data_IF_695205021785
#
_entry.id   IF_695205021785
#
_cell.length_a   1.000
_cell.length_b   1.000
_cell.length_c   1.000
_cell.angle_alpha   90.00
_cell.angle_beta   90.00
_cell.angle_gamma   90.00
#
_symmetry.space_group_name_H-M   'P 1'
#
loop_
_entity.id
_entity.type
_entity.pdbx_description
1 polymer ?
#
# COMPACT_ATOMS: atom_id res chain seq x y z
N UNK A 1 10.10 -29.16 2.18
CA UNK A 1 10.08 -28.06 1.76
C UNK A 1 10.68 -26.98 2.28
N UNK A 2 11.32 -26.38 1.62
CA UNK A 2 11.64 -25.07 2.17
C UNK A 2 10.69 -23.62 2.24
N UNK A 3 10.69 -23.27 3.45
CA UNK A 3 9.98 -21.79 2.82
C UNK A 3 10.18 -20.96 1.69
N UNK A 4 9.19 -20.45 1.44
CA UNK A 4 9.29 -19.71 -0.11
C UNK A 4 10.24 -18.17 0.66
N UNK A 5 11.09 -17.85 0.02
CA UNK A 5 11.98 -17.02 -0.25
C UNK A 5 11.28 -15.85 -0.16
N UNK A 6 11.81 -14.66 0.87
CA UNK A 6 11.03 -13.49 1.61
C UNK A 6 11.17 -12.50 0.32
N UNK A 7 9.95 -12.14 -0.18
CA UNK A 7 9.61 -10.61 -1.07
C UNK A 7 8.74 -9.69 -0.27
N UNK A 8 9.52 -8.50 -0.16
CA UNK A 8 8.87 -7.53 0.32
C UNK A 8 8.71 -6.55 -1.25
N UNK A 9 8.11 -4.96 -0.70
CA UNK A 9 7.80 -4.11 -1.88
C UNK A 9 7.89 -3.08 -1.02
N UNK A 10 8.32 -1.46 -1.73
CA UNK A 10 7.83 -0.44 -1.71
C UNK A 10 6.68 0.08 -2.68
N UNK A 11 6.09 0.59 -2.83
CA UNK A 11 4.72 0.96 -3.90
C UNK A 11 4.16 2.07 -3.34
N UNK A 12 5.01 3.08 -3.66
CA UNK A 12 4.30 4.83 -3.99
C UNK A 12 4.17 5.41 -5.10
N UNK A 13 2.79 6.31 -4.53
CA UNK A 13 1.97 6.65 -5.87
C UNK A 13 2.66 8.16 -6.20
N UNK A 14 2.71 8.67 -7.05
CA UNK A 14 3.80 9.63 -7.26
C UNK A 14 2.64 10.69 -7.52
N UNK A 15 1.90 11.05 -6.58
CA UNK A 15 0.92 11.97 -6.35
C UNK A 15 1.59 13.34 -5.54
N UNK A 16 2.62 13.31 -5.52
CA UNK A 16 3.32 14.17 -4.36
C UNK A 16 4.85 13.43 -4.09
N UNK A 17 5.61 14.27 -3.46
CA UNK A 17 7.33 13.67 -2.81
C UNK A 17 7.00 12.60 -1.75
N UNK A 18 8.24 11.95 -1.90
CA UNK A 18 8.24 11.40 -0.28
C UNK A 18 8.13 11.99 1.12
N UNK A 19 7.35 11.86 1.81
CA UNK A 19 7.81 12.73 2.98
C UNK A 19 7.91 11.74 4.19
N UNK A 20 7.86 11.99 5.50
CA UNK A 20 8.50 11.52 6.34
C UNK A 20 7.36 9.86 6.94
N UNK A 21 6.09 10.31 6.93
CA UNK A 21 5.32 9.07 7.07
C UNK A 21 5.98 7.74 5.54
N UNK A 22 5.91 8.36 4.51
CA UNK A 22 6.43 7.39 3.53
C UNK A 22 7.54 6.69 3.69
N UNK A 23 8.60 7.51 4.26
CA UNK A 23 10.27 7.13 4.79
C UNK A 23 10.39 5.79 5.47
N UNK A 24 9.29 6.61 6.44
CA UNK A 24 8.70 5.25 7.76
C UNK A 24 8.26 4.00 7.25
N UNK A 25 7.48 3.81 5.90
CA UNK A 25 6.97 3.01 5.33
C UNK A 25 8.13 2.25 4.71
N UNK A 26 8.38 2.87 3.89
CA UNK A 26 10.30 2.58 3.18
C UNK A 26 10.91 1.60 3.89
N UNK A 27 11.19 2.34 4.93
CA UNK A 27 12.53 1.39 5.88
C UNK A 27 11.58 0.65 6.60
N UNK A 28 10.51 -0.10 7.48
CA UNK A 28 9.62 -0.54 7.58
C UNK A 28 10.07 -1.90 6.45
N UNK A 29 9.44 -1.51 5.12
CA UNK A 29 9.28 -3.12 4.80
C UNK A 29 10.99 -3.40 3.82
N UNK A 30 11.64 -2.43 4.00
CA UNK A 30 13.12 -2.93 3.28
C UNK A 30 13.98 -3.35 4.59
N UNK A 31 13.89 -3.02 5.60
CA UNK A 31 14.26 -3.91 6.84
C UNK A 31 13.92 -5.10 7.29
N UNK A 32 12.43 -5.13 6.90
CA UNK A 32 12.38 -6.22 7.18
C UNK A 32 12.26 -7.64 5.93
N UNK A 33 12.43 -7.07 4.68
CA UNK A 33 13.01 -8.19 4.14
C UNK A 33 14.23 -8.42 3.81
N UNK A 34 15.23 -7.22 4.43
CA UNK A 34 16.45 -7.21 4.45
C UNK A 34 16.97 -8.32 5.68
N UNK A 35 15.84 -8.13 6.64
CA UNK A 35 16.58 -8.68 7.92
C UNK A 35 16.15 -10.39 7.67
N UNK A 36 15.47 -10.23 6.86
CA UNK A 36 15.28 -12.19 5.74
C UNK A 36 16.19 -12.75 4.95
N UNK A 37 17.30 -11.89 4.64
CA UNK A 37 17.63 -12.16 3.19
C UNK A 37 16.85 -12.26 2.15
N UNK A 38 15.68 -11.21 2.24
CA UNK A 38 14.69 -11.42 1.08
C UNK A 38 15.06 -10.56 0.40
N UNK A 39 13.90 -10.45 -0.55
CA UNK A 39 14.03 -9.17 -2.01
C UNK A 39 13.24 -7.91 -1.26
N UNK A 40 13.63 -6.73 -2.05
CA UNK A 40 12.82 -5.86 -1.66
C UNK A 40 12.66 -5.30 -2.72
N UNK A 41 11.56 -5.07 -3.31
CA UNK A 41 11.21 -4.50 -4.95
C UNK A 41 10.16 -2.95 -4.81
N UNK A 42 10.22 -2.54 -5.83
CA UNK A 42 10.01 -1.10 -6.34
C UNK A 42 9.09 -1.28 -7.05
N UNK A 43 7.78 -0.69 -6.94
CA UNK A 43 6.16 -0.32 -7.84
C UNK A 43 6.24 0.99 -7.54
N UNK A 44 6.28 1.59 -8.57
CA UNK A 44 5.65 3.14 -9.02
C UNK A 44 3.90 2.67 -9.35
N UNK A 45 2.94 3.22 -8.02
CA UNK A 45 1.27 3.47 -8.25
C UNK A 45 0.84 4.61 -9.08
N UNK A 46 1.17 4.65 -10.16
CA UNK A 46 0.76 5.75 -11.32
C UNK A 46 -0.66 5.45 -11.48
N UNK A 47 -1.79 4.99 -10.79
CA UNK A 47 -3.05 4.83 -11.88
C UNK A 47 -3.80 5.95 -11.96
N UNK A 48 -3.21 6.97 -11.48
CA UNK A 48 -4.18 7.95 -11.47
C UNK A 48 -3.63 9.42 -12.09
N UNK A 49 -3.25 9.30 -13.30
CA UNK A 49 -2.69 10.27 -14.08
C UNK A 49 -3.18 12.15 -13.71
N UNK A 50 -4.67 12.23 -13.14
CA UNK A 50 -5.21 13.71 -13.20
C UNK A 50 -4.49 13.81 -11.31
N UNK A 51 -3.74 12.66 -10.81
CA UNK A 51 -3.28 13.29 -9.19
C UNK A 51 -2.06 13.35 -9.37
N UNK A 52 -1.38 12.45 -10.48
CA UNK A 52 -0.08 12.62 -10.44
C UNK A 52 0.99 14.42 -10.62
N UNK A 53 1.83 14.15 -9.86
CA UNK A 53 2.66 15.66 -9.83
C UNK A 53 4.20 15.11 -11.00
N UNK A 54 4.18 16.02 -12.10
CA UNK A 54 5.44 16.20 -12.43
C UNK A 54 6.23 16.06 -12.04
N UNK A 55 7.61 15.11 -12.54
CA UNK A 55 8.90 15.41 -11.75
C UNK A 55 8.84 14.43 -10.20
N UNK A 56 7.56 13.92 -9.64
CA UNK A 56 7.89 13.72 -8.37
C UNK A 56 7.75 12.12 -8.66
N UNK A 57 7.58 11.12 -9.18
CA UNK A 57 8.06 9.85 -9.53
C UNK A 57 9.98 9.57 -9.76
N UNK A 58 10.64 11.02 -10.52
CA UNK A 58 11.91 11.35 -10.37
C UNK A 58 12.63 11.63 -8.91
N UNK A 59 11.65 12.37 -8.40
CA UNK A 59 12.21 12.52 -6.99
C UNK A 59 12.08 11.64 -6.24
N UNK A 60 10.97 10.50 -6.40
CA UNK A 60 10.77 9.61 -5.38
C UNK A 60 11.80 8.72 -5.39
N UNK A 61 12.51 8.43 -6.72
CA UNK A 61 13.87 7.38 -7.33
C UNK A 61 15.12 8.14 -6.52
N UNK A 62 15.26 9.36 -6.51
CA UNK A 62 16.41 10.08 -6.02
C UNK A 62 16.56 10.20 -4.79
N UNK A 63 15.70 10.77 -3.80
CA UNK A 63 15.23 10.41 -2.90
C UNK A 63 15.53 9.06 -1.90
N UNK A 64 15.24 8.01 -2.69
CA UNK A 64 15.30 6.37 -2.35
C UNK A 64 17.11 6.52 -2.20
N UNK A 65 17.67 6.79 -3.45
CA UNK A 65 18.72 6.10 -3.64
C UNK A 65 19.83 7.15 -2.85
N UNK A 66 19.79 7.99 -2.27
CA UNK A 66 20.28 9.28 -1.54
C UNK A 66 20.28 8.62 -0.03
N UNK A 67 19.29 8.09 0.36
CA UNK A 67 18.79 7.57 1.39
C UNK A 67 19.58 6.03 1.41
N UNK A 68 20.21 5.60 0.58
CA UNK A 68 20.55 4.46 0.43
C UNK A 68 20.20 3.16 0.44
N UNK A 69 18.68 3.54 -0.31
CA UNK A 69 17.89 2.23 -0.50
C UNK A 69 18.04 1.55 -1.47
N UNK A 70 18.14 0.19 -1.74
CA UNK A 70 18.92 -0.44 -2.75
C UNK A 70 17.51 -1.12 -3.66
N UNK A 71 16.48 -1.40 -3.93
CA UNK A 71 15.86 -2.18 -4.67
C UNK A 71 16.50 -3.38 -5.35
N UNK A 72 15.74 -4.58 -5.54
CA UNK A 72 16.24 -5.55 -6.36
C UNK A 72 15.33 -5.98 -7.66
N UNK A 73 15.81 -5.87 -8.92
CA UNK A 73 15.35 -5.67 -10.02
C UNK A 73 15.36 -4.61 -10.64
N UNK A 74 14.47 -4.93 -11.98
CA UNK A 74 13.86 -3.16 -12.06
C UNK A 74 12.77 -2.68 -11.63
N UNK A 75 12.58 -1.09 -11.59
CA UNK A 75 11.13 -0.53 -11.07
C UNK A 75 10.21 -0.98 -11.98
N UNK A 76 8.66 -1.60 -11.64
CA UNK A 76 7.60 -1.70 -12.43
C UNK A 76 6.70 -0.28 -12.38
N UNK A 77 5.96 0.13 -13.41
CA UNK A 77 5.12 1.15 -13.15
C UNK A 77 3.78 0.47 -13.04
N UNK A 78 2.76 0.89 -12.86
CA UNK A 78 1.24 0.21 -12.89
C UNK A 78 0.93 1.10 -14.02
N UNK A 79 0.73 1.99 -14.69
CA UNK A 79 0.84 2.63 -15.80
C UNK A 79 1.08 1.81 -17.13
N UNK A 80 2.39 0.67 -17.20
CA UNK A 80 2.37 -0.22 -18.27
C UNK A 80 2.16 -1.04 -17.70
N UNK A 81 0.70 -1.59 -17.15
CA UNK A 81 0.03 -2.69 -16.88
C UNK A 81 -1.61 -2.50 -16.95
N UNK A 82 -1.88 -1.84 -17.58
CA UNK A 82 -3.72 -2.07 -18.14
C UNK A 82 -4.02 -2.60 -18.96
N UNK A 83 -3.13 -3.32 -19.56
CA UNK A 83 -3.75 -4.48 -20.26
C UNK A 83 -3.62 -5.76 -19.81
N UNK A 84 -2.95 -5.92 -18.54
CA UNK A 84 -3.30 -7.46 -17.36
C UNK A 84 -4.68 -7.14 -16.83
N UNK A 85 -4.91 -5.95 -16.21
CA UNK A 85 -6.29 -5.46 -15.64
C UNK A 85 -7.36 -5.64 -16.33
N UNK A 86 -7.30 -5.02 -17.67
CA UNK A 86 -8.47 -5.27 -18.45
C UNK A 86 -8.76 -6.72 -18.87
N UNK A 87 -7.88 -7.70 -18.71
CA UNK A 87 -8.56 -8.66 -19.18
C UNK A 87 -8.70 -9.62 -17.75
N UNK A 88 -8.34 -9.26 -16.74
CA UNK A 88 -9.00 -9.84 -15.50
C UNK A 88 -9.89 -9.36 -15.05
N UNK A 89 -10.17 -8.32 -15.63
CA UNK A 89 -11.73 -7.41 -15.19
C UNK A 89 -12.65 -8.18 -16.43
N UNK A 90 -12.21 -7.64 -17.63
CA UNK A 90 -13.52 -9.44 -18.87
C UNK A 90 -13.36 -10.51 -18.22
N UNK A 91 -12.82 -11.25 -17.20
CA UNK A 91 -12.86 -12.37 -16.83
C UNK A 91 -13.69 -12.35 -15.82
N UNK A 92 -13.63 -11.64 -15.09
CA UNK A 92 -14.36 -11.53 -13.98
C UNK A 92 -16.00 -11.42 -14.26
N UNK A 93 -15.77 -10.41 -15.29
CA UNK A 93 -17.26 -10.02 -15.97
C UNK A 93 -18.04 -11.46 -16.40
N UNK A 94 -17.15 -12.37 -17.35
CA UNK A 94 -17.91 -13.68 -18.28
C UNK A 94 -18.32 -14.58 -16.95
N UNK A 95 -16.86 -14.16 -15.99
CA UNK A 95 -17.92 -15.62 -14.85
C UNK A 95 -19.07 -14.85 -14.15
N UNK A 96 -19.42 -13.72 -14.42
CA UNK A 96 -20.74 -13.41 -13.56
C UNK A 96 -20.41 -12.76 -12.26
N UNK A 97 -19.21 -12.81 -12.09
CA UNK A 97 -18.62 -11.98 -10.88
C UNK A 97 -18.20 -10.89 -10.37
N UNK A 98 -18.58 -9.83 -11.76
CA UNK A 98 -18.46 -8.53 -11.96
C UNK A 98 -19.28 -8.08 -12.87
N UNK A 99 -19.94 -6.76 -12.51
CA UNK A 99 -21.30 -6.14 -13.24
C UNK A 99 -21.34 -4.75 -13.15
N UNK A 100 -21.57 -4.11 -14.13
CA UNK A 100 -21.63 -2.73 -14.44
C UNK A 100 -22.34 -1.85 -13.95
N UNK A 101 -21.96 -0.84 -13.27
CA UNK A 101 -22.49 -0.06 -12.04
C UNK A 101 -22.94 1.50 -12.59
N UNK A 102 -23.91 1.55 -12.98
CA UNK A 102 -24.57 3.49 -13.88
C UNK A 102 -24.71 4.17 -12.73
N UNK A 103 -24.87 3.99 -11.43
CA UNK A 103 -25.15 4.95 -10.10
C UNK A 103 -24.50 6.11 -10.34
N UNK A 104 -24.93 7.23 -9.97
CA UNK A 104 -24.76 8.50 -10.47
C UNK A 104 -23.98 8.63 -8.42
N UNK A 105 -23.06 9.54 -8.18
CA UNK A 105 -22.55 9.47 -6.74
C UNK A 105 -23.90 10.18 -5.74
N UNK A 106 -25.06 10.90 -6.78
CA UNK A 106 -25.94 11.48 -5.55
C UNK A 106 -26.76 10.25 -5.51
N UNK A 107 -26.96 9.27 -6.24
CA UNK A 107 -27.65 8.22 -6.38
C UNK A 107 -26.94 7.24 -4.85
N UNK A 108 -25.93 7.23 -4.86
CA UNK A 108 -25.52 6.31 -3.63
C UNK A 108 -24.76 7.54 -2.14
N UNK A 109 -24.88 8.46 -2.40
CA UNK A 109 -25.03 9.06 -1.11
C UNK A 109 -26.37 8.30 -0.10
N UNK A 110 -25.86 8.85 1.53
CA UNK A 110 -26.33 8.22 2.94
C UNK A 110 -26.73 6.72 2.57
N UNK A 111 -25.39 6.25 1.62
CA UNK A 111 -25.49 5.00 1.73
C UNK A 111 -23.99 4.59 3.13
N UNK A 112 -23.64 5.46 3.13
CA UNK A 112 -21.89 5.64 3.91
C UNK A 112 -20.94 4.75 3.61
N UNK A 113 -20.82 4.50 2.09
CA UNK A 113 -19.56 4.35 1.48
C UNK A 113 -20.01 2.48 1.01
N UNK A 114 -20.87 1.79 1.71
CA UNK A 114 -21.15 0.64 1.27
C UNK A 114 -22.46 0.36 0.14
N UNK A 115 -21.68 0.18 -0.78
CA UNK A 115 -23.08 -0.13 -2.26
C UNK A 115 -24.10 -1.16 -2.02
N UNK A 116 -25.23 -0.30 -1.86
CA UNK A 116 -26.55 -0.82 -1.42
C UNK A 116 -27.28 -2.11 -2.62
N UNK A 117 -26.37 -2.12 -3.61
CA UNK A 117 -26.69 -3.27 -5.06
C UNK A 117 -27.51 -2.91 -6.13
N UNK A 118 -27.72 -1.99 -6.09
CA UNK A 118 -29.32 -0.46 -7.20
C UNK A 118 -28.68 -1.92 -8.39
N UNK A 119 -27.56 -1.82 -9.03
CA UNK A 119 -27.06 -2.31 -10.18
C UNK A 119 -26.66 -4.00 -10.70
N UNK A 120 -26.64 -4.53 -9.23
CA UNK A 120 -26.09 -5.78 -9.07
C UNK A 120 -26.84 -6.70 -9.85
N UNK A 121 -27.92 -6.71 -10.34
CA UNK A 121 -28.81 -7.99 -11.19
C UNK A 121 -29.02 -7.05 -12.20
N UNK A 122 -28.85 -5.85 -12.51
CA UNK A 122 -29.89 -4.71 -13.78
C UNK A 122 -28.82 -5.15 -14.85
N UNK A 123 -27.78 -6.04 -15.17
CA UNK A 123 -27.20 -6.19 -16.71
C UNK A 123 -26.98 -5.17 -17.45
N UNK A 124 -26.59 -3.84 -17.14
CA UNK A 124 -26.42 -2.87 -17.80
C UNK A 124 -25.13 -3.34 -18.29
N UNK A 125 -25.01 -2.39 -19.74
CA UNK A 125 -23.80 -2.39 -20.30
C UNK A 125 -22.32 -1.83 -20.17
N UNK A 126 -21.26 -2.72 -20.57
CA UNK A 126 -20.09 -1.92 -19.56
C UNK A 126 -19.84 -0.55 -20.05
N UNK A 127 -20.40 -0.14 -21.34
CA UNK A 127 -20.30 1.21 -21.31
C UNK A 127 -20.28 2.55 -20.68
N UNK A 128 -19.76 3.43 -20.59
CA UNK A 128 -20.11 4.85 -19.32
C UNK A 128 -20.54 4.44 -17.77
N UNK A 129 -19.76 2.84 -17.24
CA UNK A 129 -20.07 2.57 -16.67
C UNK A 129 -18.58 2.19 -15.74
N UNK A 130 -18.92 2.10 -13.85
CA UNK A 130 -17.89 1.28 -13.04
C UNK A 130 -18.32 0.12 -13.36
N UNK A 131 -16.92 -0.33 -12.68
CA UNK A 131 -17.32 -1.97 -12.93
C UNK A 131 -16.96 -2.75 -11.34
N UNK A 132 -18.14 -2.68 -10.93
CA UNK A 132 -18.15 -3.33 -9.49
C UNK A 132 -18.18 -5.01 -9.75
N UNK A 133 -16.96 -5.52 -8.35
CA UNK A 133 -17.02 -7.05 -7.96
C UNK A 133 -18.29 -6.95 -7.13
N UNK A 134 -18.92 -8.43 -7.48
CA UNK A 134 -19.79 -8.95 -6.12
C UNK A 134 -18.65 -9.53 -4.69
N UNK A 135 -19.13 -8.82 -3.72
CA UNK A 135 -18.79 -9.24 -2.66
C UNK A 135 -19.82 -10.52 -1.95
N UNK A 136 -19.10 -11.31 -1.23
CA UNK A 136 -19.37 -11.86 -0.59
C UNK A 136 -20.15 -11.76 0.58
N UNK A 137 -21.48 -12.38 1.27
CA UNK A 137 -21.60 -12.33 2.35
C UNK A 137 -21.06 -13.15 3.71
N UNK A 138 -19.70 -13.04 3.90
CA UNK A 138 -18.57 -13.51 4.50
C UNK A 138 -17.77 -12.53 5.39
N UNK A 139 -17.52 -13.07 6.54
CA UNK A 139 -16.53 -12.36 7.28
C UNK A 139 -15.03 -12.98 6.86
N UNK A 140 -14.40 -12.02 6.61
CA UNK A 140 -12.79 -12.10 6.41
C UNK A 140 -11.79 -11.94 7.36
N UNK A 141 -10.54 -12.40 8.13
CA UNK A 141 -9.69 -11.90 8.81
C UNK A 141 -8.55 -12.46 7.87
N UNK A 142 -7.63 -11.85 8.82
CA UNK A 142 -5.87 -11.82 8.99
C UNK A 142 -5.37 -11.71 10.53
N UNK A 143 -4.07 -12.45 10.81
CA UNK A 143 -3.52 -11.85 11.41
C UNK A 143 -2.02 -11.06 10.74
N UNK A 144 -2.49 -9.67 11.31
CA UNK A 144 -1.50 -8.70 11.47
C UNK A 144 0.02 -8.93 12.24
N UNK A 145 1.19 -8.73 11.63
CA UNK A 145 2.12 -9.04 12.58
C UNK A 145 2.60 -7.86 13.38
N UNK A 146 2.15 -6.99 13.21
CA UNK A 146 1.60 -5.58 14.48
C UNK A 146 0.70 -5.51 15.45
N UNK A 147 -0.44 -4.99 14.17
CA UNK A 147 -1.70 -5.09 14.93
C UNK A 147 -2.55 -6.04 15.62
N UNK A 148 -2.36 -6.92 15.08
CA UNK A 148 -2.89 -8.19 15.30
C UNK A 148 -3.66 -8.64 14.70
N UNK A 149 -5.09 -9.31 15.11
CA UNK A 149 -6.21 -10.28 14.80
C UNK A 149 -7.08 -9.05 14.06
N UNK A 150 -7.27 -8.74 12.62
CA UNK A 150 -8.38 -7.97 12.10
C UNK A 150 -9.13 -9.23 11.58
N UNK A 151 -10.71 -8.52 11.65
CA UNK A 151 -11.93 -9.15 10.85
C UNK A 151 -12.69 -8.23 10.16
N UNK A 152 -13.06 -8.54 9.16
CA UNK A 152 -14.26 -7.60 8.78
C UNK A 152 -15.10 -8.09 7.74
N UNK A 153 -16.71 -7.83 7.87
CA UNK A 153 -17.83 -8.41 7.45
C UNK A 153 -17.74 -7.85 5.93
N UNK A 154 -17.46 -8.37 4.74
CA UNK A 154 -17.56 -8.01 3.60
C UNK A 154 -18.71 -7.09 2.81
N UNK A 155 -19.35 -8.32 2.84
CA UNK A 155 -20.96 -7.47 2.69
C UNK A 155 -21.37 -6.90 3.33
N UNK A 156 -21.28 -6.60 4.67
CA UNK A 156 -22.44 -5.95 5.48
C UNK A 156 -21.29 -4.53 5.64
N UNK A 157 -19.75 -4.33 5.53
CA UNK A 157 -19.07 -3.45 6.15
C UNK A 157 -18.58 -2.21 4.73
N UNK A 158 -18.50 -3.80 3.73
CA UNK A 158 -17.77 -2.67 2.29
C UNK A 158 -18.56 -2.45 1.37
N UNK A 159 -19.51 -3.75 1.27
CA UNK A 159 -20.57 -4.42 -0.36
C UNK A 159 -19.62 -4.14 -1.81
N UNK A 160 -20.33 -4.38 -2.67
CA UNK A 160 -19.66 -4.61 -3.51
C UNK A 160 -18.99 -2.94 -4.20
N UNK A 161 -17.68 -3.26 -3.86
CA UNK A 161 -16.58 -2.39 -4.35
C UNK A 161 -16.15 -2.40 -5.58
N UNK A 162 -16.06 -0.98 -6.37
CA UNK A 162 -15.53 -0.70 -7.67
C UNK A 162 -13.99 -0.88 -7.81
N UNK A 163 -14.04 -2.15 -9.15
CA UNK A 163 -12.39 -2.81 -9.19
C UNK A 163 -12.07 -1.69 -10.73
N UNK A 164 -12.75 -1.03 -11.91
CA UNK A 164 -12.90 -0.35 -12.45
C UNK A 164 -13.63 0.92 -12.50
N UNK A 165 -13.33 2.09 -12.28
CA UNK A 165 -13.95 3.64 -12.36
C UNK A 165 -14.74 4.23 -13.78
N UNK A 166 -15.31 4.57 -13.58
CA UNK A 166 -16.41 4.72 -14.50
C UNK A 166 -15.81 5.76 -15.78
N UNK A 167 -14.99 6.72 -15.18
CA UNK A 167 -13.69 7.02 -16.11
C UNK A 167 -12.59 6.28 -16.55
N UNK A 168 -12.66 4.99 -16.81
CA UNK A 168 -11.48 3.90 -16.94
C UNK A 168 -10.33 3.39 -16.19
N UNK A 169 -10.22 4.44 -14.91
CA UNK A 169 -8.61 3.98 -14.03
C UNK A 169 -9.29 3.08 -13.53
N UNK A 170 -8.00 2.29 -13.39
CA UNK A 170 -8.32 0.95 -12.58
C UNK A 170 -8.29 1.32 -10.79
N UNK A 171 -8.79 0.46 -9.68
CA UNK A 171 -9.29 0.87 -8.60
C UNK A 171 -7.60 0.23 -8.12
N UNK A 172 -7.21 0.54 -7.43
CA UNK A 172 -6.06 0.70 -6.41
C UNK A 172 -6.10 -0.86 -5.91
N UNK A 173 -7.58 -1.47 -5.21
CA UNK A 173 -7.61 -2.94 -4.74
C UNK A 173 -7.30 -4.07 -5.51
N UNK A 174 -7.78 -3.86 -7.05
CA UNK A 174 -7.57 -4.73 -8.32
C UNK A 174 -6.20 -4.91 -9.08
N UNK A 175 -5.60 -3.57 -9.10
CA UNK A 175 -4.08 -3.53 -9.44
C UNK A 175 -2.79 -3.81 -8.27
N UNK A 176 -3.01 -3.48 -7.30
CA UNK A 176 -2.04 -4.25 -5.63
C UNK A 176 -1.89 -5.33 -5.72
N UNK A 177 -3.55 -6.36 -5.97
CA UNK A 177 -3.51 -8.09 -5.96
C UNK A 177 -2.83 -8.19 -6.86
N UNK A 178 -3.14 -7.95 -8.26
CA UNK A 178 -2.10 -8.68 -9.49
C UNK A 178 -0.75 -8.32 -9.83
N UNK A 179 -0.63 -7.07 -9.22
CA UNK A 179 1.38 -6.80 -9.55
C UNK A 179 1.55 -7.59 -7.87
N UNK A 180 1.01 -7.47 -7.14
CA UNK A 180 2.05 -8.43 -5.66
C UNK A 180 1.69 -9.68 -6.39
N UNK A 181 0.99 -10.56 -6.69
CA UNK A 181 0.68 -12.08 -6.96
C UNK A 181 1.78 -12.01 -8.40
N UNK A 182 1.83 -11.00 -9.41
CA UNK A 182 2.38 -11.35 -10.51
C UNK A 182 3.94 -10.89 -10.07
N UNK A 183 4.52 -10.56 -8.94
CA UNK A 183 5.92 -9.87 -8.53
C UNK A 183 6.33 -10.82 -7.67
N UNK A 184 5.89 -11.95 -7.04
CA UNK A 184 5.58 -12.78 -6.23
C UNK A 184 5.95 -12.61 -4.67
N UNK A 185 5.15 -11.40 -4.57
CA UNK A 185 5.40 -10.84 -3.01
C UNK A 185 4.22 -11.62 -1.96
N UNK A 186 5.64 -11.89 -1.15
CA UNK A 186 5.25 -12.41 0.19
C UNK A 186 4.75 -12.04 1.00
N UNK A 187 5.14 -10.99 1.27
CA UNK A 187 5.24 -9.98 2.49
C UNK A 187 4.79 -8.53 2.11
N UNK A 188 3.54 -8.09 3.09
CA UNK A 188 3.13 -6.74 2.73
C UNK A 188 3.11 -6.07 3.80
N UNK A 189 4.24 -5.19 4.28
CA UNK A 189 4.92 -4.19 5.04
C UNK A 189 4.37 -3.00 4.39
N UNK A 190 3.75 -2.21 5.05
CA UNK A 190 2.57 -0.64 4.73
C UNK A 190 2.47 -0.22 6.03
N UNK A 191 1.61 1.07 5.72
CA UNK A 191 0.96 2.48 6.56
C UNK A 191 -0.46 1.65 6.79
N UNK A 192 -0.72 1.62 8.52
CA UNK A 192 -1.90 1.54 8.49
C UNK A 192 -3.13 1.88 8.31
N UNK A 193 -3.51 3.00 7.49
CA UNK A 193 -4.19 3.48 6.67
C UNK A 193 -4.80 2.70 5.89
N UNK A 194 -4.25 1.39 5.22
CA UNK A 194 -4.37 0.24 4.18
C UNK A 194 -5.17 -1.03 4.70
N UNK A 195 -4.81 -0.50 6.58
CA UNK A 195 -5.28 -1.90 6.82
C UNK A 195 -7.07 -2.49 6.88
N UNK A 196 -7.55 -1.65 6.69
CA UNK A 196 -9.25 -2.35 6.06
C UNK A 196 -9.04 -2.12 4.76
N UNK A 197 -8.12 -1.88 4.18
CA UNK A 197 -7.96 -2.89 2.52
C UNK A 197 -7.68 -4.34 2.52
N UNK A 198 -7.06 -4.54 3.55
CA UNK A 198 -6.31 -6.02 3.39
C UNK A 198 -7.21 -7.16 3.08
N UNK A 199 -9.20 -7.23 3.93
CA UNK A 199 -9.76 -7.90 3.99
C UNK A 199 -10.60 -7.87 2.03
N UNK A 200 -10.60 -7.20 1.80
CA UNK A 200 -11.13 -6.55 0.30
C UNK A 200 -9.96 -7.33 -1.10
N UNK A 201 -8.59 -7.15 -0.52
CA UNK A 201 -7.23 -7.64 -1.16
C UNK A 201 -7.42 -9.04 -1.23
N UNK A 202 -7.91 -9.97 0.14
CA UNK A 202 -8.07 -11.13 0.56
C UNK A 202 -8.66 -11.65 -0.19
N UNK A 203 -9.83 -11.12 0.00
CA UNK A 203 -11.30 -11.79 -1.41
C UNK A 203 -11.02 -11.55 -3.06
N UNK A 204 -10.12 -10.98 -3.32
CA UNK A 204 -9.72 -11.03 -4.67
C UNK A 204 -8.46 -11.79 -4.98
N UNK A 205 -7.75 -11.86 -4.24
CA UNK A 205 -6.37 -13.10 -4.05
C UNK A 205 -7.17 -14.36 -3.78
N UNK A 206 -7.86 -14.64 -3.31
CA UNK A 206 -9.11 -16.23 -2.90
C UNK A 206 -9.73 -15.69 -4.58
N UNK A 207 -10.58 -15.51 -4.98
CA UNK A 207 -11.45 -15.49 -6.18
C UNK A 207 -10.65 -15.16 -7.31
N UNK A 208 -9.03 -14.76 -7.36
CA UNK A 208 -8.17 -15.31 -8.93
C UNK A 208 -7.43 -15.96 -8.23
N UNK A 209 -7.41 -17.04 -7.18
CA UNK A 209 -6.32 -18.22 -6.80
C UNK A 209 -4.69 -17.70 -6.51
N UNK A 210 -4.85 -16.19 -6.26
CA UNK A 210 -3.47 -16.41 -6.06
C UNK A 210 -3.31 -16.55 -4.38
N UNK A 211 -1.96 -17.00 -3.65
CA UNK A 211 -1.53 -17.02 -2.33
C UNK A 211 -1.40 -15.48 -2.22
N UNK A 212 -2.55 -15.86 -0.42
CA UNK A 212 -2.48 -14.95 0.33
C UNK A 212 -0.74 -14.07 1.05
N UNK A 213 -0.68 -13.18 0.83
CA UNK A 213 1.17 -12.57 1.52
C UNK A 213 1.08 -12.48 3.33
N UNK A 214 1.79 -12.16 3.54
CA UNK A 214 1.74 -11.49 5.17
C UNK A 214 2.00 -10.55 5.46
N UNK A 215 1.06 -9.92 6.45
CA UNK A 215 0.60 -8.46 6.41
C UNK A 215 1.34 -8.07 7.62
N UNK A 216 1.90 -6.88 7.52
CA UNK A 216 2.68 -5.75 8.58
C UNK A 216 2.25 -4.43 8.79
N UNK A 217 0.85 -3.79 9.24
CA UNK A 217 0.89 -2.72 8.96
C UNK A 217 1.54 -1.54 9.96
N UNK A 218 2.39 -0.83 9.68
CA UNK A 218 3.11 0.11 10.44
C UNK A 218 2.16 1.55 11.22
N UNK A 219 2.11 1.96 11.94
CA UNK A 219 1.25 2.90 12.74
C UNK A 219 1.59 4.33 11.14
N UNK A 220 0.58 5.26 11.08
CA UNK A 220 0.53 6.21 10.45
C UNK A 220 1.02 7.12 11.51
N UNK A 221 1.76 8.27 10.83
CA UNK A 221 2.54 9.28 11.37
C UNK A 221 1.59 10.75 11.34
N UNK A 222 0.88 10.84 12.57
CA UNK A 222 -0.09 11.87 12.15
C UNK A 222 0.89 13.60 12.62
N UNK A 223 -0.17 14.24 12.37
CA UNK A 223 0.66 16.01 12.59
C UNK A 223 -0.29 16.10 14.03
N UNK A 224 0.38 17.06 15.35
CA UNK A 224 -0.22 17.78 16.23
C UNK A 224 -1.90 18.17 16.31
N UNK A 225 -2.24 18.27 15.11
CA UNK A 225 -3.68 18.94 14.56
C UNK A 225 -4.68 17.72 14.67
N UNK A 226 -4.09 16.60 14.44
CA UNK A 226 -5.16 15.38 14.12
C UNK A 226 -4.86 14.69 12.39
N UNK A 227 -4.07 15.85 11.48
CA UNK A 227 -3.98 15.28 9.82
C UNK A 227 -2.78 14.66 9.82
N UNK A 228 -3.25 13.14 8.61
CA UNK A 228 -3.16 12.66 8.05
C UNK A 228 -1.00 13.39 8.17
N UNK A 229 0.02 13.16 8.52
CA UNK A 229 1.06 13.71 7.86
C UNK A 229 1.51 13.40 6.69
N UNK A 230 0.61 14.05 5.59
CA UNK A 230 0.48 13.61 3.96
C UNK A 230 0.31 15.05 3.22
N UNK A 231 0.98 14.72 1.96
CA UNK A 231 1.04 15.43 0.74
C UNK A 231 0.20 16.92 0.48
N UNK A 232 0.82 17.47 1.33
CA UNK A 232 -0.03 19.15 0.67
C UNK A 232 1.51 18.85 -0.45
N UNK A 233 0.32 19.57 -1.84
CA UNK A 233 0.73 19.83 -2.94
C UNK A 233 2.22 20.45 -3.22
N UNK A 234 2.67 21.23 -1.86
CA UNK A 234 3.90 22.06 -2.22
C UNK A 234 4.62 21.51 -0.55
N UNK A 235 5.13 20.19 -0.07
CA UNK A 235 5.84 19.81 0.48
C UNK A 235 7.12 19.80 -0.39
N UNK A 236 8.33 19.80 0.12
CA UNK A 236 9.72 19.79 -0.56
C UNK A 236 9.71 18.45 -0.78
N UNK A 237 10.65 18.06 -1.51
CA UNK A 237 10.90 16.77 -1.01
C UNK A 237 11.58 16.35 -0.05
N UNK A 238 12.02 15.32 0.86
CA UNK A 238 13.38 14.57 1.88
C UNK A 238 14.16 15.09 1.60
N UNK A 239 14.72 15.81 2.13
CA UNK A 239 16.41 16.79 1.99
C UNK A 239 17.59 15.58 1.78
N UNK A 240 18.30 15.32 1.18
CA UNK A 240 19.92 14.40 0.79
C UNK A 240 20.51 15.01 2.04
N UNK A 241 20.78 16.15 2.99
CA UNK A 241 21.63 16.32 3.74
C UNK A 241 21.19 15.87 5.09
N UNK A 242 19.83 15.46 4.91
CA UNK A 242 19.02 14.97 6.04
C UNK A 242 18.99 13.83 6.11
N UNK A 243 19.34 13.25 5.26
CA UNK A 243 19.25 11.48 5.20
C UNK A 243 19.24 10.46 6.53
N UNK A 244 20.67 10.51 7.07
CA UNK A 244 21.11 10.06 8.68
C UNK A 244 20.38 10.43 9.50
N UNK A 245 19.92 11.41 9.55
CA UNK A 245 19.31 12.19 10.55
C UNK A 245 17.46 11.51 10.94
N UNK A 246 17.26 11.84 9.52
CA UNK A 246 15.75 11.35 9.44
C UNK A 246 15.67 9.78 9.43
N UNK A 247 16.44 9.15 8.72
CA UNK A 247 16.56 7.34 9.06
C UNK A 247 16.69 6.98 10.56
N UNK A 248 17.37 8.12 11.18
CA UNK A 248 17.59 7.58 12.65
C UNK A 248 16.38 7.92 13.74
N UNK A 249 15.62 9.02 13.19
CA UNK A 249 14.26 9.05 13.17
C UNK A 249 13.28 8.18 12.80
N UNK A 250 12.87 7.98 11.79
CA UNK A 250 11.78 6.71 11.29
C UNK A 250 12.11 5.08 11.88
N UNK A 251 13.59 4.92 12.50
CA UNK A 251 13.71 4.25 13.35
C UNK A 251 12.78 4.30 14.42
N UNK A 252 13.41 5.26 14.88
CA UNK A 252 12.41 5.88 16.67
C UNK A 252 11.30 5.61 16.44
N UNK A 253 10.48 5.81 15.52
CA UNK A 253 9.48 5.95 14.95
C UNK A 253 8.72 4.25 15.03
N UNK A 254 9.34 3.21 14.60
CA UNK A 254 8.79 1.90 14.12
C UNK A 254 9.78 1.56 15.64
N UNK A 255 9.79 1.84 16.89
CA UNK A 255 10.12 1.58 17.92
C UNK A 255 11.21 0.89 17.94
N UNK A 256 12.43 1.19 17.31
CA UNK A 256 13.84 1.07 16.97
C UNK A 256 14.82 1.70 18.16
N UNK A 257 15.81 1.09 18.60
CA UNK A 257 16.70 2.10 19.76
C UNK A 257 17.98 2.01 18.92
N UNK A 258 18.15 3.16 17.90
CA UNK A 258 19.19 2.80 17.17
C UNK A 258 19.95 3.90 18.16
N UNK A 259 21.15 3.69 18.43
CA UNK A 259 22.97 4.26 19.12
C UNK A 259 22.84 5.58 18.79
N UNK A 260 23.29 6.61 19.33
CA UNK A 260 23.15 7.80 19.11
C UNK A 260 24.31 7.95 17.93
N UNK A 261 25.68 7.25 18.42
CA UNK A 261 27.16 7.12 17.61
C UNK A 261 26.32 7.07 15.92
N UNK A 262 25.24 6.44 15.43
CA UNK A 262 24.69 6.65 14.41
C UNK A 262 24.67 8.00 13.53
N UNK A 263 24.30 8.99 14.35
CA UNK A 263 23.77 9.87 13.83
C UNK A 263 25.06 10.78 12.89
N UNK A 264 26.31 10.51 12.85
CA UNK A 264 27.32 10.71 11.75
C UNK A 264 27.71 9.75 11.41
N UNK A 265 26.62 8.82 11.01
CA UNK A 265 26.69 7.62 10.11
C UNK A 265 26.42 8.05 8.70
N UNK A 266 27.18 7.84 7.46
CA UNK A 266 26.28 7.52 6.39
C UNK A 266 25.17 6.93 6.21
N UNK A 267 24.02 6.80 5.46
CA UNK A 267 22.41 6.54 5.25
C UNK A 267 22.76 5.28 5.29
N UNK A 268 23.71 4.75 4.46
CA UNK A 268 24.15 2.88 4.11
C UNK A 268 24.70 2.68 5.45
N UNK A 269 25.56 2.95 5.77
CA UNK A 269 26.13 2.47 7.97
C UNK A 269 24.70 2.08 8.32
N UNK A 270 23.90 3.30 8.34
CA UNK A 270 22.24 3.53 9.19
C UNK A 270 21.78 2.17 9.04
N UNK A 271 21.65 1.55 7.51
CA UNK A 271 20.44 1.14 6.93
C UNK A 271 21.23 -0.32 7.40
N UNK A 272 22.66 -0.65 7.14
CA UNK A 272 23.43 -1.69 7.23
C UNK A 272 23.33 -2.45 9.08
N UNK A 273 23.72 -0.89 9.78
CA UNK A 273 23.33 -1.69 11.26
C UNK A 273 22.02 -2.12 11.65
N UNK A 274 20.62 -1.12 10.96
CA UNK A 274 19.07 -1.75 11.03
C UNK A 274 18.74 -2.85 10.93
N UNK A 275 19.56 -3.55 9.50
CA UNK A 275 19.33 -4.43 9.12
C UNK A 275 19.60 -5.97 10.13
N UNK A 276 20.45 -5.67 10.81
CA UNK A 276 21.45 -6.35 12.13
C UNK A 276 20.53 -6.41 13.11
N UNK A 277 19.66 -5.31 13.43
CA UNK A 277 19.29 -5.32 14.84
C UNK A 277 17.63 -4.46 14.68
N UNK A 278 17.18 -4.93 13.12
CA UNK A 278 15.62 -4.92 13.00
C UNK A 278 14.46 -5.80 13.75
N UNK A 279 13.76 -5.30 14.88
CA UNK A 279 12.66 -6.23 15.29
C UNK A 279 11.43 -5.57 15.27
N UNK A 280 11.01 -6.79 14.17
CA UNK A 280 9.30 -5.71 14.08
C UNK A 280 8.39 -5.85 15.18
N UNK A 281 8.53 -6.62 16.58
CA UNK A 281 8.08 -7.12 17.59
C UNK A 281 7.62 -5.15 18.49
N UNK A 282 9.14 -4.32 18.35
CA UNK A 282 9.06 -3.31 18.63
C UNK A 282 8.01 -2.30 18.35
N UNK A 283 8.14 -2.57 17.21
CA UNK A 283 6.59 -1.46 16.43
C UNK A 283 5.48 -1.40 17.20
N UNK A 284 5.34 0.33 17.60
CA UNK A 284 4.27 0.69 18.06
C UNK A 284 2.76 0.05 17.79
N UNK A 285 2.16 -1.29 18.72
CA UNK A 285 0.79 -1.46 18.01
C UNK A 285 -0.31 -0.70 18.55
N UNK A 286 -0.19 0.58 17.40
CA UNK A 286 -1.30 1.60 17.00
C UNK A 286 -1.36 1.96 15.91
N UNK A 287 -2.42 2.02 15.44
CA UNK A 287 -2.74 2.65 13.92
C UNK A 287 -2.35 4.02 13.84
N UNK A 288 -1.76 5.05 14.70
CA UNK A 288 -1.39 6.10 14.59
C UNK A 288 -0.17 6.61 15.38
N UNK A 289 0.61 7.10 15.22
CA UNK A 289 1.57 7.65 15.84
C UNK A 289 1.35 9.07 15.84
N UNK A 290 1.82 10.08 16.86
CA UNK A 290 1.66 11.22 16.62
C UNK A 290 3.48 12.09 16.63
N UNK A 291 3.15 13.03 15.64
CA UNK A 291 4.96 13.69 15.41
C UNK A 291 5.36 14.20 16.51
N UNK A 292 4.61 14.70 17.41
CA UNK A 292 5.27 15.24 18.83
C UNK A 292 6.37 14.31 19.68
N UNK A 293 5.89 12.60 19.27
CA UNK A 293 6.21 12.25 20.54
C UNK A 293 7.30 11.36 19.78
N UNK A 294 8.20 11.76 18.57
CA UNK A 294 9.24 11.24 17.89
C UNK A 294 10.20 11.78 17.84
N UNK A 295 10.17 13.42 19.19
CA UNK A 295 11.22 13.90 19.38
C UNK A 295 12.43 13.77 20.21
#
# INVERSE_FOLDING_TARGET
MTSPAYIGRFAPTPSGYLHFGSLVAALASYLDARAKGGRWLLRMEDLDPPREVEGAQAAILHTLENYGFQWDGEMVRQSDRHEVYAKVIDRLYEMGLAYACTCSRKQLEGHQGVYPGICRNAQHPQHDAAIRIRVPELEYHFHDRVQGEYRQHLGREVGDFVIRRRDGLYAYQLAVVLDDAWQGVTDVVRGADLLDSTPRQLYLQELLGFSQPRYLHVPLIIQPDGHKLGKSYRSPPLPADSAGPLLMRALRALGQEPPPELAGCSPREVLEWSITHWDAGRIPRARTLAEARLR
#
